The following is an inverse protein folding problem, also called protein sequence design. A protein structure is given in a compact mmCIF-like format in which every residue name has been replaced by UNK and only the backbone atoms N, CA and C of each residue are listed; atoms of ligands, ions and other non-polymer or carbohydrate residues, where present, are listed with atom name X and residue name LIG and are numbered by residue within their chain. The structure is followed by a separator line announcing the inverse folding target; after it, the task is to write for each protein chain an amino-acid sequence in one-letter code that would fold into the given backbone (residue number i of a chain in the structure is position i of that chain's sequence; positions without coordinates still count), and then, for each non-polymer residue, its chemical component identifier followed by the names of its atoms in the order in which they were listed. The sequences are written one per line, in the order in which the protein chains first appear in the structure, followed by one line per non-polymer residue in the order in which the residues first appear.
data_IF_791606820826
#
_entry.id   IF_791606820826
#
_cell.length_a   1.000
_cell.length_b   1.000
_cell.length_c   1.000
_cell.angle_alpha   90.00
_cell.angle_beta   90.00
_cell.angle_gamma   90.00
#
_symmetry.space_group_name_H-M   'P 1'
#
loop_
_entity.id
_entity.type
_entity.pdbx_description
1 polymer ?
#
# COMPACT_ATOMS: atom_id res chain seq x y z
N UNK A 1 7.10 5.84 7.13
CA UNK A 1 6.64 5.82 8.48
C UNK A 1 6.24 5.38 9.45
N UNK A 2 6.57 5.67 10.53
CA UNK A 2 7.10 5.11 12.06
C UNK A 2 5.37 4.90 12.96
N UNK A 3 5.24 3.68 13.39
CA UNK A 3 3.66 3.61 14.40
C UNK A 3 4.41 2.94 15.70
N UNK A 4 3.64 3.06 16.74
CA UNK A 4 4.15 1.74 17.78
C UNK A 4 3.16 0.84 17.70
N UNK A 5 3.87 -0.36 17.75
CA UNK A 5 2.93 -1.76 18.09
C UNK A 5 3.18 -2.24 19.81
N UNK A 6 1.69 -2.51 19.54
CA UNK A 6 1.12 -2.80 21.56
C UNK A 6 0.50 -3.66 21.40
N UNK A 7 -0.04 -4.80 22.38
CA UNK A 7 -0.92 -5.58 23.16
C UNK A 7 -2.61 -5.02 22.52
N UNK A 8 -2.41 -3.62 23.30
CA UNK A 8 -4.09 -3.12 23.37
C UNK A 8 -3.84 -1.42 22.73
N UNK A 9 -4.87 -1.15 22.21
CA UNK A 9 -5.18 0.28 21.94
C UNK A 9 -4.80 1.59 22.91
N UNK A 10 -5.09 1.32 24.34
CA UNK A 10 -5.04 2.00 25.26
C UNK A 10 -3.17 2.73 25.39
N UNK A 11 -2.32 1.67 25.20
CA UNK A 11 -0.74 1.62 25.09
C UNK A 11 -0.34 2.04 23.74
N UNK A 12 -0.99 1.66 22.95
CA UNK A 12 -0.75 2.95 21.54
C UNK A 12 -0.76 4.34 21.69
N UNK A 13 -2.30 4.35 22.01
CA UNK A 13 -2.59 5.65 22.17
C UNK A 13 -1.71 6.61 23.24
N UNK A 14 -1.57 6.02 24.16
CA UNK A 14 -0.37 6.47 25.07
C UNK A 14 1.24 6.72 24.54
N UNK A 15 1.09 5.68 23.83
CA UNK A 15 2.55 5.93 23.34
C UNK A 15 2.24 7.17 21.97
N UNK A 16 1.39 7.15 21.41
CA UNK A 16 1.72 8.43 20.29
C UNK A 16 1.45 9.93 20.84
N UNK A 17 0.72 9.52 22.43
CA UNK A 17 0.54 10.86 22.93
C UNK A 17 2.22 11.42 23.41
N UNK A 18 3.14 10.33 23.95
CA UNK A 18 4.11 10.66 24.18
C UNK A 18 5.49 11.08 22.88
N UNK A 19 5.19 10.88 22.42
CA UNK A 19 5.76 11.38 20.75
C UNK A 19 4.98 12.68 20.20
N UNK A 20 3.52 13.03 20.05
CA UNK A 20 3.27 13.89 19.23
C UNK A 20 3.61 15.24 20.69
N UNK A 21 4.79 15.22 20.97
CA UNK A 21 5.15 16.73 21.92
C UNK A 21 5.71 18.19 21.50
N UNK A 22 6.04 18.52 22.02
CA UNK A 22 6.91 20.02 21.24
C UNK A 22 8.13 19.49 22.02
N UNK A 23 8.20 18.74 22.33
CA UNK A 23 10.56 18.31 22.15
C UNK A 23 10.39 17.29 21.06
N UNK A 24 9.69 16.73 20.46
CA UNK A 24 9.85 15.97 19.24
C UNK A 24 9.80 16.62 17.37
N UNK A 25 8.55 17.90 18.06
CA UNK A 25 8.56 18.68 17.16
C UNK A 25 9.65 20.10 16.58
N UNK A 26 10.19 20.00 17.93
CA UNK A 26 11.57 21.16 18.08
C UNK A 26 12.97 20.14 17.15
N UNK A 27 12.80 19.39 17.68
CA UNK A 27 13.96 17.59 17.25
C UNK A 27 14.06 17.96 15.60
N UNK A 28 12.81 17.44 14.78
CA UNK A 28 12.35 17.46 13.71
C UNK A 28 11.78 18.25 13.40
N UNK A 29 11.84 19.64 12.70
CA UNK A 29 11.18 20.32 12.31
C UNK A 29 10.62 20.27 10.80
N UNK A 30 10.94 19.02 10.22
CA UNK A 30 9.89 18.60 9.23
C UNK A 30 8.83 17.82 9.30
N UNK A 31 8.40 17.45 10.49
CA UNK A 31 7.22 16.75 11.30
C UNK A 31 6.62 17.89 11.73
N UNK A 32 5.18 18.37 11.12
CA UNK A 32 3.88 19.14 11.01
C UNK A 32 3.68 18.93 13.03
N UNK A 33 3.72 20.25 13.06
CA UNK A 33 3.72 20.15 15.15
C UNK A 33 2.08 20.12 14.92
N UNK A 34 1.49 18.37 14.99
CA UNK A 34 0.16 18.46 14.81
C UNK A 34 0.39 17.69 16.27
N UNK A 35 -0.14 17.93 17.92
CA UNK A 35 -0.18 17.28 19.00
C UNK A 35 -1.55 16.23 19.26
N UNK A 36 -1.59 15.38 19.98
CA UNK A 36 -2.40 14.33 20.26
C UNK A 36 -3.78 15.07 20.42
N UNK A 37 -5.11 14.64 20.02
CA UNK A 37 -6.31 15.30 20.03
C UNK A 37 -7.02 14.26 21.03
N UNK A 38 -6.77 14.10 22.18
CA UNK A 38 -7.90 13.85 22.96
C UNK A 38 -9.38 13.81 22.93
N UNK A 39 -9.22 15.14 22.63
CA UNK A 39 -11.09 15.14 21.86
C UNK A 39 -11.77 14.02 20.83
N UNK A 40 -11.11 14.21 19.80
CA UNK A 40 -11.00 13.42 18.97
C UNK A 40 -11.29 12.05 19.33
N UNK A 41 -10.12 11.54 20.13
CA UNK A 41 -9.93 10.05 20.25
C UNK A 41 -11.22 9.39 21.31
N UNK A 42 -11.35 10.27 22.47
CA UNK A 42 -12.45 10.68 23.44
C UNK A 42 -14.12 10.45 23.07
N UNK A 43 -14.01 10.30 21.84
CA UNK A 43 -15.67 11.19 21.18
C UNK A 43 -16.89 9.59 20.92
N UNK A 44 -17.49 9.52 21.36
CA UNK A 44 -18.25 8.18 21.62
C UNK A 44 -19.41 8.66 20.52
N UNK A 45 -19.53 9.56 19.58
CA UNK A 45 -20.75 10.13 18.68
C UNK A 45 -20.55 8.26 17.91
N UNK A 46 -21.60 8.75 17.17
CA UNK A 46 -22.37 7.03 16.08
C UNK A 46 -21.01 7.59 15.19
N UNK A 47 -20.21 6.44 14.04
CA UNK A 47 -19.62 6.91 13.15
C UNK A 47 -20.23 6.20 11.98
N UNK A 48 -19.92 7.18 10.79
CA UNK A 48 -20.39 6.43 9.16
C UNK A 48 -19.19 5.15 8.98
N UNK A 49 -19.33 4.43 8.56
CA UNK A 49 -18.00 3.37 8.63
C UNK A 49 -18.26 2.99 7.56
N UNK A 50 -17.06 3.22 6.53
CA UNK A 50 -17.30 2.43 5.10
C UNK A 50 -16.35 1.13 5.24
N UNK A 51 -16.84 0.29 4.72
CA UNK A 51 -16.31 -1.21 5.08
C UNK A 51 -16.45 -2.02 3.60
N UNK A 52 -14.72 -2.97 3.50
CA UNK A 52 -15.42 -4.00 1.86
C UNK A 52 -14.50 -4.95 2.58
N UNK A 53 -15.32 -6.01 1.87
CA UNK A 53 -15.13 -7.45 2.43
C UNK A 53 -13.68 -7.80 1.24
N UNK A 54 -13.46 -7.03 0.01
CA UNK A 54 -12.55 -7.43 -0.60
C UNK A 54 -12.00 -6.31 -1.94
N UNK A 55 -10.74 -6.02 -1.77
CA UNK A 55 -10.20 -4.72 -2.06
C UNK A 55 -9.97 -5.12 -3.73
N UNK A 56 -10.53 -6.32 -4.24
CA UNK A 56 -10.61 -6.59 -6.04
C UNK A 56 -9.47 -6.83 -6.64
N UNK A 57 -8.02 -6.57 -5.63
CA UNK A 57 -6.57 -6.99 -6.41
C UNK A 57 -6.36 -8.08 -5.88
N UNK A 58 -6.62 -8.78 -4.67
CA UNK A 58 -6.29 -9.94 -3.75
C UNK A 58 -7.70 -10.47 -3.19
N UNK A 59 -7.42 -12.00 -2.96
CA UNK A 59 -8.56 -13.05 -2.66
C UNK A 59 -8.46 -13.06 -1.81
N UNK A 60 -9.69 -12.19 -0.46
CA UNK A 60 -9.58 -12.10 0.89
C UNK A 60 -9.83 -14.23 1.25
N UNK A 61 -9.33 -14.31 2.15
CA UNK A 61 -9.41 -15.67 2.68
C UNK A 61 -10.44 -15.92 3.35
N UNK A 62 -11.40 -17.06 3.77
CA UNK A 62 -12.63 -17.23 4.49
C UNK A 62 -12.73 -17.09 6.10
N UNK A 63 -11.43 -16.88 6.13
CA UNK A 63 -11.33 -15.94 8.19
C UNK A 63 -11.19 -14.77 7.88
N UNK A 64 -10.73 -14.15 7.11
CA UNK A 64 -10.58 -12.44 6.74
C UNK A 64 -11.80 -11.91 6.70
N UNK A 65 -12.75 -12.47 5.63
CA UNK A 65 -14.01 -12.21 5.33
C UNK A 65 -14.56 -12.35 6.66
N UNK A 66 -14.76 -13.48 7.47
CA UNK A 66 -15.59 -13.86 8.56
C UNK A 66 -15.55 -12.91 9.32
N UNK A 67 -14.10 -12.35 9.75
CA UNK A 67 -13.33 -11.05 10.97
C UNK A 67 -14.24 -9.70 10.53
N UNK A 68 -14.11 -9.82 8.85
CA UNK A 68 -14.53 -8.17 8.68
C UNK A 68 -16.37 -8.45 8.71
N UNK A 69 -17.17 -9.15 8.66
CA UNK A 69 -18.42 -9.48 9.08
C UNK A 69 -18.68 -9.19 10.16
N UNK A 70 -18.13 -10.13 11.03
CA UNK A 70 -18.64 -10.24 12.48
C UNK A 70 -18.29 -8.82 13.11
N UNK A 71 -17.27 -7.89 12.71
CA UNK A 71 -16.97 -6.70 13.29
C UNK A 71 -17.91 -5.58 12.55
N UNK A 72 -18.22 -5.88 11.49
CA UNK A 72 -19.08 -4.90 11.39
C UNK A 72 -20.47 -5.68 11.86
N UNK A 73 -20.94 -6.85 12.06
CA UNK A 73 -22.50 -7.04 12.88
C UNK A 73 -22.24 -6.23 14.32
N UNK A 74 -21.28 -6.12 14.63
CA UNK A 74 -21.25 -5.78 15.99
C UNK A 74 -21.14 -4.12 16.52
N UNK A 75 -20.52 -3.30 15.07
CA UNK A 75 -20.58 -1.95 15.11
C UNK A 75 -22.12 -1.35 14.70
N UNK A 76 -22.57 -2.14 13.82
CA UNK A 76 -24.08 -2.18 13.63
C UNK A 76 -24.88 -1.88 15.06
N UNK A 77 -24.44 -3.01 15.73
CA UNK A 77 -25.80 -3.58 17.34
C UNK A 77 -24.82 -2.16 18.22
N UNK A 78 -23.34 -1.97 18.15
CA UNK A 78 -23.27 -0.67 18.97
C UNK A 78 -23.45 0.72 18.32
N UNK A 79 -24.87 1.05 17.61
CA UNK A 79 -25.18 2.09 16.88
C UNK A 79 -24.67 2.77 15.87
N UNK A 80 -23.61 2.01 15.07
CA UNK A 80 -22.71 2.78 14.37
C UNK A 80 -23.70 2.62 12.49
N UNK A 81 -23.34 3.06 11.39
CA UNK A 81 -23.66 3.68 10.23
C UNK A 81 -22.75 2.76 9.54
N UNK A 82 -22.87 1.39 8.72
CA UNK A 82 -21.57 0.70 7.82
C UNK A 82 -23.08 0.84 6.77
N UNK A 83 -21.56 1.51 5.74
CA UNK A 83 -22.21 1.58 4.34
C UNK A 83 -20.87 0.81 3.34
N UNK A 84 -21.88 -0.15 2.49
CA UNK A 84 -20.44 -1.03 1.82
C UNK A 84 -19.75 0.41 0.55
N UNK A 85 -18.69 0.03 0.43
CA UNK A 85 -17.38 1.26 0.00
C UNK A 85 -16.37 0.48 -0.91
N UNK A 86 -16.64 0.68 -1.86
CA UNK A 86 -15.26 -0.07 -2.96
C UNK A 86 -14.16 1.31 -3.18
N UNK A 87 -12.92 0.70 -2.58
CA UNK A 87 -11.88 2.13 -2.85
C UNK A 87 -11.59 2.25 -4.33
N UNK A 88 -11.39 2.84 -5.18
CA UNK A 88 -10.83 2.98 -6.53
C UNK A 88 -9.80 2.15 -6.87
N UNK A 89 -9.31 1.45 -7.98
CA UNK A 89 -8.05 1.58 -8.55
C UNK A 89 -7.29 0.92 -7.71
N UNK A 90 -7.75 0.02 -6.79
CA UNK A 90 -6.59 -0.91 -5.64
C UNK A 90 -5.73 -1.11 -6.47
N UNK A 91 -5.76 -1.85 -7.78
CA UNK A 91 -4.93 -2.82 -9.12
C UNK A 91 -3.73 -1.52 -9.00
N UNK A 92 -4.17 -0.37 -9.63
CA UNK A 92 -3.12 0.62 -10.32
C UNK A 92 -2.89 1.11 -9.37
N UNK A 93 -3.14 1.34 -8.03
CA UNK A 93 -2.66 1.86 -7.08
C UNK A 93 -1.31 1.20 -6.47
N UNK A 94 -1.91 0.06 -6.61
CA UNK A 94 -0.64 -1.27 -6.21
C UNK A 94 0.34 -1.58 -6.87
N UNK A 95 0.02 -1.39 -8.18
CA UNK A 95 1.20 -1.95 -9.14
C UNK A 95 1.73 -0.58 -10.10
N UNK A 96 1.08 0.00 -10.21
CA UNK A 96 1.44 1.01 -11.23
C UNK A 96 2.02 2.35 -10.14
N UNK A 97 1.96 2.22 -9.14
CA UNK A 97 2.43 3.68 -8.26
C UNK A 97 3.11 3.12 -7.32
N UNK A 98 2.89 1.95 -6.42
CA UNK A 98 3.51 1.60 -5.39
C UNK A 98 4.88 0.97 -5.78
N UNK A 99 4.22 0.01 -6.69
CA UNK A 99 5.82 -0.72 -7.09
C UNK A 99 6.94 -0.09 -7.79
N UNK A 100 6.18 0.60 -8.78
CA UNK A 100 7.27 1.47 -9.96
C UNK A 100 7.78 2.56 -8.66
N UNK A 101 6.78 3.10 -8.00
CA UNK A 101 8.19 4.20 -7.02
C UNK A 101 8.60 3.31 -6.40
N UNK A 102 8.32 2.46 -5.44
CA UNK A 102 9.41 1.89 -5.25
C UNK A 102 10.55 1.36 -5.37
N UNK A 103 10.78 0.95 -6.39
CA UNK A 103 11.63 0.40 -7.70
C UNK A 103 12.15 1.31 -8.94
N UNK A 104 11.76 2.56 -8.28
CA UNK A 104 11.91 3.76 -9.51
C UNK A 104 13.44 3.56 -10.20
N UNK A 105 14.30 3.48 -9.50
CA UNK A 105 15.85 3.34 -10.14
C UNK A 105 16.30 1.71 -10.68
N UNK A 106 14.88 0.72 -10.69
CA UNK A 106 15.05 -0.37 -11.12
C UNK A 106 15.90 -1.28 -9.89
N UNK A 107 16.02 -1.00 -8.98
CA UNK A 107 16.85 -1.86 -7.65
C UNK A 107 18.12 -1.63 -7.39
N UNK A 108 18.43 -0.72 -8.16
CA UNK A 108 20.13 -0.20 -7.95
C UNK A 108 20.50 -0.14 -6.81
N UNK A 109 19.53 1.10 -5.73
CA UNK A 109 19.83 1.53 -4.51
C UNK A 109 19.78 0.20 -3.41
N UNK A 110 18.63 -0.51 -3.75
CA UNK A 110 17.85 -1.97 -3.25
C UNK A 110 19.28 -2.83 -3.31
N UNK A 111 19.74 -2.99 -4.06
CA UNK A 111 20.81 -3.90 -4.16
C UNK A 111 22.04 -3.55 -4.12
N UNK A 112 22.99 -2.44 -3.88
CA UNK A 112 23.68 -1.91 -3.05
C UNK A 112 24.58 -2.05 -1.40
N UNK A 113 23.09 -2.27 -1.03
CA UNK A 113 22.73 -2.90 0.46
C UNK A 113 23.27 -4.29 1.08
N UNK A 114 23.43 -5.07 -0.22
CA UNK A 114 23.85 -6.52 -0.45
C UNK A 114 25.18 -6.90 -1.23
N UNK A 115 26.10 -5.89 -1.30
CA UNK A 115 27.21 -6.37 -1.61
C UNK A 115 28.23 -6.57 -0.38
N UNK A 116 28.87 -7.68 -1.01
CA UNK A 116 29.77 -8.22 0.12
C UNK A 116 28.71 -9.17 1.69
N UNK A 117 27.54 -8.92 1.46
CA UNK A 117 26.67 -9.48 2.40
C UNK A 117 25.96 -11.30 1.54
N UNK A 118 25.78 -11.82 2.54
CA UNK A 118 24.99 -13.03 2.50
C UNK A 118 23.65 -12.35 2.01
N UNK A 119 22.91 -13.19 1.10
CA UNK A 119 21.20 -13.14 0.96
C UNK A 119 20.42 -13.90 1.86
N UNK A 120 19.81 -13.93 2.90
CA UNK A 120 18.58 -14.54 3.73
C UNK A 120 17.36 -15.38 2.54
N UNK A 121 17.62 -16.88 2.71
CA UNK A 121 16.63 -17.47 1.64
C UNK A 121 15.26 -17.34 1.67
N UNK A 122 14.52 -16.70 2.20
CA UNK A 122 13.50 -15.70 2.02
C UNK A 122 13.50 -14.01 1.15
N UNK A 123 14.83 -13.84 1.34
CA UNK A 123 14.53 -12.73 0.48
C UNK A 123 15.80 -13.05 -0.88
N UNK A 124 15.89 -13.96 -1.46
CA UNK A 124 16.24 -14.66 -2.56
C UNK A 124 16.00 -14.38 -3.85
N UNK A 125 14.75 -15.10 -4.03
CA UNK A 125 13.49 -14.53 -5.04
C UNK A 125 13.30 -13.00 -5.47
N UNK A 126 13.55 -12.38 -4.59
CA UNK A 126 13.70 -10.76 -4.69
C UNK A 126 15.12 -10.08 -5.42
N UNK A 127 15.99 -10.40 -4.80
CA UNK A 127 16.82 -10.20 -4.69
C UNK A 127 17.71 -10.52 -6.00
N UNK A 128 17.55 -11.81 -6.56
CA UNK A 128 17.65 -12.02 -8.00
C UNK A 128 16.98 -11.80 -9.13
N UNK A 129 15.80 -11.47 -8.39
CA UNK A 129 14.74 -10.83 -9.78
C UNK A 129 15.06 -9.58 -10.06
N UNK A 130 15.93 -8.79 -8.89
CA UNK A 130 16.12 -7.11 -8.83
C UNK A 130 17.75 -7.31 -9.90
N UNK A 131 18.44 -8.47 -9.44
CA UNK A 131 19.69 -7.89 -10.58
C UNK A 131 19.41 -8.20 -11.84
N UNK A 132 18.33 -9.15 -12.26
CA UNK A 132 18.10 -9.52 -13.77
C UNK A 132 18.48 -8.44 -14.15
N UNK A 133 19.14 -8.49 -15.45
CA UNK A 133 19.40 -7.11 -16.44
C UNK A 133 18.14 -7.12 -17.21
N UNK A 134 17.79 -5.71 -17.52
CA UNK A 134 16.32 -5.32 -18.05
C UNK A 134 15.82 -5.95 -19.04
N UNK A 135 16.84 -6.48 -20.21
CA UNK A 135 16.41 -6.62 -21.34
C UNK A 135 15.79 -7.91 -21.09
N UNK A 136 16.42 -8.86 -20.02
CA UNK A 136 15.97 -10.25 -19.67
C UNK A 136 14.56 -10.07 -19.02
N UNK A 137 14.52 -8.99 -17.82
CA UNK A 137 12.93 -8.64 -17.67
C UNK A 137 11.80 -8.41 -18.13
N UNK A 138 12.56 -7.50 -19.27
CA UNK A 138 11.35 -7.31 -20.32
C UNK A 138 10.67 -8.50 -21.02
N UNK A 139 11.60 -9.55 -21.34
CA UNK A 139 11.35 -10.58 -21.97
C UNK A 139 10.79 -11.53 -21.68
N UNK A 140 10.90 -11.51 -20.18
CA UNK A 140 10.07 -12.44 -18.90
C UNK A 140 8.84 -11.78 -18.59
N UNK A 141 8.71 -10.70 -18.68
CA UNK A 141 7.45 -9.70 -18.39
C UNK A 141 6.50 -9.89 -19.73
N UNK A 142 6.92 -9.92 -21.38
CA UNK A 142 6.14 -10.34 -22.30
C UNK A 142 5.92 -11.78 -22.31
N UNK A 143 6.72 -12.71 -21.61
CA UNK A 143 6.30 -14.12 -21.94
C UNK A 143 5.23 -14.53 -20.72
N UNK A 144 5.20 -13.85 -19.46
CA UNK A 144 4.28 -14.17 -18.55
C UNK A 144 3.11 -13.37 -18.62
N UNK A 145 2.98 -12.72 -19.46
CA UNK A 145 1.31 -11.86 -19.55
C UNK A 145 0.64 -12.80 -20.09
N UNK A 146 0.37 -13.58 -20.99
CA UNK A 146 -0.48 -14.34 -21.39
C UNK A 146 -0.94 -15.65 -20.05
N UNK A 147 0.26 -16.01 -19.67
CA UNK A 147 0.04 -16.98 -18.21
C UNK A 147 -0.97 -16.37 -17.44
N UNK A 148 -0.74 -15.14 -17.07
CA UNK A 148 -1.54 -14.44 -15.78
C UNK A 148 -2.60 -13.56 -16.88
N UNK A 149 -2.92 -13.01 -17.95
CA UNK A 149 -4.16 -12.92 -18.57
C UNK A 149 -4.92 -14.18 -18.77
N UNK A 150 -4.68 -15.32 -18.93
CA UNK A 150 -5.64 -16.47 -19.22
C UNK A 150 -5.82 -16.81 -17.95
N UNK A 151 -6.28 -16.83 -16.44
CA UNK A 151 -6.20 -17.08 -15.34
C UNK A 151 -7.86 -16.58 -14.79
N UNK A 152 -8.38 -15.51 -15.53
CA UNK A 152 -9.76 -15.41 -15.25
C UNK A 152 -11.13 -15.98 -16.00
N UNK A 153 -11.45 -17.06 -15.89
CA UNK A 153 -12.72 -18.09 -16.75
C UNK A 153 -13.12 -18.30 -15.87
N UNK A 154 -14.12 -17.29 -15.10
CA UNK A 154 -14.84 -17.90 -14.19
C UNK A 154 -15.98 -16.59 -13.55
N UNK A 155 -16.81 -15.51 -14.13
CA UNK A 155 -18.01 -14.90 -13.80
C UNK A 155 -17.49 -13.50 -12.51
N UNK A 156 -17.47 -12.29 -13.01
CA UNK A 156 -17.85 -11.26 -12.77
C UNK A 156 -17.88 -10.37 -13.89
N UNK A 157 -18.99 -9.74 -14.20
CA UNK A 157 -19.01 -9.25 -15.17
C UNK A 157 -18.37 -7.61 -14.89
N UNK A 158 -17.74 -7.42 -16.28
CA UNK A 158 -17.92 -5.28 -16.65
C UNK A 158 -16.68 -4.91 -15.62
N UNK A 159 -15.55 -5.24 -16.94
CA UNK A 159 -13.93 -4.27 -16.31
C UNK A 159 -12.79 -4.77 -17.10
N UNK A 160 -12.90 -4.47 -18.43
CA UNK A 160 -11.30 -4.81 -18.73
C UNK A 160 -10.06 -4.85 -18.34
N UNK A 161 -9.36 -5.13 -17.20
CA UNK A 161 -7.98 -4.91 -16.59
C UNK A 161 -7.28 -5.93 -16.93
N UNK A 162 -5.90 -5.62 -17.58
CA UNK A 162 -4.84 -6.63 -17.78
C UNK A 162 -3.88 -6.08 -17.31
N UNK A 163 -3.60 -7.07 -16.32
CA UNK A 163 -2.29 -7.03 -15.28
C UNK A 163 -0.94 -7.14 -16.11
N UNK A 164 0.26 -6.03 -16.20
CA UNK A 164 1.62 -6.37 -16.08
C UNK A 164 1.97 -6.36 -15.19
N UNK A 165 2.92 -7.34 -14.48
CA UNK A 165 4.35 -7.03 -13.60
C UNK A 165 4.73 -6.49 -13.76
N UNK A 166 5.14 -5.07 -13.44
CA UNK A 166 6.31 -4.21 -13.78
C UNK A 166 7.78 -5.12 -13.75
N UNK A 167 8.09 -6.12 -14.74
CA UNK A 167 9.26 -6.38 -14.94
C UNK A 167 10.01 -5.45 -16.23
N UNK A 168 9.91 -4.33 -15.92
CA UNK A 168 11.43 -3.38 -16.59
C UNK A 168 10.05 -2.63 -18.32
N UNK A 169 10.98 -2.20 -18.87
CA UNK A 169 12.22 -1.64 -18.54
C UNK A 169 12.22 0.35 -18.77
N UNK A 170 13.13 0.81 -17.89
CA UNK A 170 13.49 2.25 -18.05
C UNK A 170 12.53 2.90 -19.19
N UNK A 171 12.61 4.38 -18.99
CA UNK A 171 12.10 5.28 -20.04
C UNK A 171 12.63 6.66 -19.57
N UNK A 172 13.87 7.06 -20.59
CA UNK A 172 13.81 8.13 -20.75
C UNK A 172 13.01 9.27 -21.26
N UNK A 173 12.14 10.05 -19.87
CA UNK A 173 11.54 11.01 -20.62
C UNK A 173 10.83 11.65 -18.79
N UNK A 174 11.56 12.30 -18.25
CA UNK A 174 11.71 13.74 -17.30
C UNK A 174 11.17 15.08 -17.87
N UNK A 175 10.10 14.60 -18.98
CA UNK A 175 9.61 16.81 -19.47
C UNK A 175 8.18 16.58 -19.42
N UNK A 176 7.51 15.75 -18.55
CA UNK A 176 5.44 16.04 -19.22
C UNK A 176 4.86 16.27 -17.94
N UNK A 177 5.68 16.44 -16.56
CA UNK A 177 4.95 16.03 -15.19
C UNK A 177 4.92 17.27 -14.66
N UNK A 178 6.10 18.08 -14.73
CA UNK A 178 6.57 19.57 -14.82
C UNK A 178 5.77 20.59 -15.46
N UNK A 179 5.07 20.43 -16.34
CA UNK A 179 4.63 21.36 -17.27
C UNK A 179 3.16 21.88 -16.98
N UNK A 180 2.34 20.91 -16.29
CA UNK A 180 1.08 21.58 -15.42
C UNK A 180 1.49 21.74 -13.93
N UNK A 181 2.44 21.83 -13.71
CA UNK A 181 2.41 23.02 -12.27
C UNK A 181 2.47 24.12 -12.77
N UNK A 182 2.86 24.93 -13.96
CA UNK A 182 2.87 26.46 -13.66
C UNK A 182 2.06 27.14 -14.43
N UNK A 183 0.36 26.04 -14.48
CA UNK A 183 -0.71 27.14 -15.43
C UNK A 183 -1.68 27.13 -14.16
N UNK A 184 -1.17 27.35 -12.68
CA UNK A 184 -2.01 27.83 -11.58
C UNK A 184 -1.91 28.71 -10.78
N UNK A 185 -0.89 29.59 -11.36
CA UNK A 185 -0.71 31.03 -10.79
C UNK A 185 -1.14 32.16 -11.33
#
# INVERSE_FOLDING_TARGET
MTGPIARDVDTLVTAMRALLCDDMFHLDPTVPPIPFNDKVYCSTRPLRIGYYETDGATMATPSMRRAVLQTKDLLERAGHELVPFTPPSVESALFELAMRGLSADGGSTFLDNFEGDGVDANLQTLVTTFRLPSGLKSLLSVLVRPLVSGGTGAAVAGGRSSIIYPLSPQFPRLSLVLQNTQAMR
#
